data_IF_575433510332
#
_entry.id   IF_575433510332
#
_cell.length_a   1.000
_cell.length_b   1.000
_cell.length_c   1.000
_cell.angle_alpha   90.00
_cell.angle_beta   90.00
_cell.angle_gamma   90.00
#
_symmetry.space_group_name_H-M   'P 1'
#
loop_
_entity.id
_entity.type
_entity.pdbx_description
1 polymer ?
#
# COMPACT_ATOMS: atom_id res chain seq x y z
N UNK A 1 -6.64 35.89 -2.50
CA UNK A 1 -5.12 36.85 -3.34
C UNK A 1 -4.59 35.44 -3.96
N UNK A 2 -4.48 35.45 -5.51
CA UNK A 2 -3.57 34.19 -6.12
C UNK A 2 -1.99 34.24 -5.22
N UNK A 3 -2.03 32.92 -5.05
CA UNK A 3 -0.71 32.98 -4.09
C UNK A 3 0.39 32.35 -5.30
N UNK A 4 0.04 31.69 -6.25
CA UNK A 4 0.93 31.14 -7.50
C UNK A 4 0.21 31.25 -9.30
N UNK A 5 1.37 30.92 -9.96
CA UNK A 5 0.80 30.91 -11.38
C UNK A 5 1.40 29.56 -12.05
N UNK A 6 1.63 28.86 -12.83
CA UNK A 6 0.00 28.09 -13.16
C UNK A 6 0.00 26.94 -13.41
N UNK A 7 -0.92 26.32 -13.19
CA UNK A 7 -1.09 24.75 -13.97
C UNK A 7 -2.04 24.15 -13.35
N UNK A 8 -3.60 23.59 -13.81
CA UNK A 8 -4.72 22.62 -13.15
C UNK A 8 -4.36 22.47 -12.12
N UNK A 9 -3.63 21.82 -11.18
CA UNK A 9 -3.42 21.21 -10.03
C UNK A 9 -2.96 22.14 -9.31
N UNK A 10 -2.03 23.50 -9.32
CA UNK A 10 -2.10 23.96 -8.74
C UNK A 10 -3.06 25.51 -8.32
N UNK A 11 -4.23 25.84 -9.28
CA UNK A 11 -5.14 26.33 -8.92
C UNK A 11 -6.46 25.50 -7.74
N UNK A 12 -6.40 24.75 -7.80
CA UNK A 12 -7.11 23.33 -6.65
C UNK A 12 -6.49 23.27 -5.73
N UNK A 13 -5.05 23.22 -5.74
CA UNK A 13 -4.45 23.35 -4.67
C UNK A 13 -4.70 24.60 -3.65
N UNK A 14 -4.51 25.70 -4.57
CA UNK A 14 -4.95 27.03 -4.16
C UNK A 14 -6.66 26.77 -3.12
N UNK A 15 -7.49 26.62 -3.89
CA UNK A 15 -8.68 26.39 -3.51
C UNK A 15 -8.45 25.74 -2.07
N UNK A 16 -7.72 24.35 -2.31
CA UNK A 16 -7.95 23.53 -0.74
C UNK A 16 -7.12 24.23 0.28
N UNK A 17 -6.10 25.13 -0.04
CA UNK A 17 -5.30 25.97 0.85
C UNK A 17 -6.36 27.35 1.20
N UNK A 18 -7.34 27.88 0.38
CA UNK A 18 -7.89 28.99 1.23
C UNK A 18 -8.86 28.08 1.98
N UNK A 19 -9.55 27.07 1.83
CA UNK A 19 -10.28 26.14 3.21
C UNK A 19 -9.22 26.29 4.29
N UNK A 20 -8.51 25.96 3.95
CA UNK A 20 -7.35 25.52 5.55
C UNK A 20 -7.18 26.89 5.92
N UNK A 21 -7.73 28.08 5.21
CA UNK A 21 -6.96 29.34 5.47
C UNK A 21 -8.15 29.76 6.69
N UNK A 22 -9.36 29.14 5.92
CA UNK A 22 -10.92 29.63 6.70
C UNK A 22 -11.26 30.79 5.91
N UNK A 23 -10.90 30.82 4.62
CA UNK A 23 -11.23 32.07 4.09
C UNK A 23 -13.19 32.04 3.49
N UNK A 24 -13.77 33.21 4.16
CA UNK A 24 -15.22 33.46 4.06
C UNK A 24 -15.57 32.95 2.40
N UNK A 25 -16.97 31.92 2.84
CA UNK A 25 -17.78 31.90 1.01
C UNK A 25 -17.11 30.67 0.80
N UNK A 26 -15.69 30.28 1.27
CA UNK A 26 -14.97 28.83 1.06
C UNK A 26 -16.36 27.38 0.76
N UNK A 27 -15.95 26.67 -0.51
CA UNK A 27 -16.45 25.81 -0.30
C UNK A 27 -18.25 25.32 -1.03
N UNK A 28 -18.69 26.79 -1.14
CA UNK A 28 -20.13 26.91 -1.54
C UNK A 28 -20.08 26.19 -3.41
N UNK A 29 -18.66 26.09 -4.10
CA UNK A 29 -18.93 25.51 -5.09
C UNK A 29 -18.36 23.89 -5.09
N UNK A 30 -17.93 23.18 -3.73
CA UNK A 30 -17.80 22.05 -4.03
C UNK A 30 -17.89 21.13 -4.37
N UNK A 31 -19.10 21.31 -5.31
CA UNK A 31 -19.51 20.41 -5.55
C UNK A 31 -19.14 20.40 -7.17
N UNK A 32 -18.62 21.57 -7.75
CA UNK A 32 -18.24 22.00 -8.89
C UNK A 32 -16.83 21.79 -8.96
N UNK A 33 -16.26 21.70 -7.93
CA UNK A 33 -14.72 21.30 -7.81
C UNK A 33 -14.46 20.38 -7.69
N UNK A 34 -15.15 19.40 -6.70
CA UNK A 34 -14.94 17.85 -6.67
C UNK A 34 -14.77 17.06 -7.92
N UNK A 35 -13.79 16.45 -8.27
CA UNK A 35 -14.41 15.08 -9.16
C UNK A 35 -15.63 14.10 -8.80
N UNK A 36 -16.86 13.30 -9.67
CA UNK A 36 -17.71 12.90 -9.61
C UNK A 36 -17.00 11.38 -8.33
N UNK A 37 -16.04 11.35 -8.91
CA UNK A 37 -14.98 9.90 -8.24
C UNK A 37 -14.74 10.15 -6.82
N UNK A 38 -14.35 11.17 -6.24
CA UNK A 38 -13.88 11.63 -5.30
C UNK A 38 -15.31 12.04 -4.63
N UNK A 39 -16.00 12.71 -4.55
CA UNK A 39 -17.35 13.26 -4.39
C UNK A 39 -17.99 11.60 -4.11
N UNK A 40 -18.00 10.64 -4.81
CA UNK A 40 -18.53 9.20 -4.05
C UNK A 40 -18.04 8.54 -2.73
N UNK A 41 -17.20 9.04 -2.59
CA UNK A 41 -16.23 8.67 -1.81
C UNK A 41 -16.37 9.76 -0.09
N UNK A 42 -16.17 10.72 -0.76
CA UNK A 42 -16.47 11.68 0.44
C UNK A 42 -17.18 13.05 -0.28
N UNK A 43 -18.37 12.93 0.18
CA UNK A 43 -19.58 13.89 -0.12
C UNK A 43 -18.96 15.10 0.16
N UNK A 44 -18.93 16.36 -1.10
CA UNK A 44 -18.49 17.86 -0.65
C UNK A 44 -19.58 18.62 0.56
N UNK A 45 -20.42 18.14 1.68
CA UNK A 45 -20.34 18.90 2.41
C UNK A 45 -19.85 18.18 3.65
N UNK A 46 -19.28 17.09 3.14
CA UNK A 46 -18.44 16.74 4.48
C UNK A 46 -17.24 17.02 4.45
N UNK A 47 -16.67 16.94 2.92
CA UNK A 47 -15.43 17.69 3.14
C UNK A 47 -15.11 18.78 3.17
N UNK A 48 -16.05 20.08 2.99
CA UNK A 48 -16.26 21.21 3.50
C UNK A 48 -16.08 21.52 4.62
N UNK A 49 -16.99 20.51 5.12
CA UNK A 49 -17.32 20.58 7.06
C UNK A 49 -15.49 20.26 7.91
N UNK A 50 -14.95 19.03 7.26
CA UNK A 50 -13.52 18.64 7.69
C UNK A 50 -12.71 19.79 7.22
N UNK A 51 -12.32 20.42 6.36
CA UNK A 51 -11.61 21.27 5.95
C UNK A 51 -11.82 22.52 6.52
N UNK A 52 -13.22 23.12 6.92
CA UNK A 52 -13.22 24.12 7.99
C UNK A 52 -13.08 23.89 9.28
N UNK A 53 -12.73 22.79 9.90
CA UNK A 53 -12.56 22.36 11.23
C UNK A 53 -10.93 22.21 11.13
N UNK A 54 -10.03 21.85 10.13
CA UNK A 54 -9.02 21.69 10.24
C UNK A 54 -8.01 23.67 10.11
N UNK A 55 -9.05 24.28 9.63
CA UNK A 55 -8.48 25.40 9.70
C UNK A 55 -8.01 26.41 11.00
N UNK A 56 -8.25 25.75 12.06
CA UNK A 56 -7.95 25.76 13.67
C UNK A 56 -6.99 25.66 14.23
N UNK A 57 -6.19 24.81 13.29
CA UNK A 57 -4.66 24.55 13.18
C UNK A 57 -3.30 24.77 11.93
N UNK A 58 -4.44 25.53 10.71
CA UNK A 58 -3.71 26.55 10.16
C UNK A 58 -3.88 27.66 9.70
N UNK A 59 -4.85 28.02 10.30
CA UNK A 59 -5.30 29.72 9.54
C UNK A 59 -4.36 30.89 10.86
N UNK A 60 -3.75 31.87 9.86
CA UNK A 60 -3.66 31.93 8.73
C UNK A 60 -2.33 31.20 7.81
N UNK A 61 -2.97 30.24 6.92
CA UNK A 61 -1.83 29.09 6.42
C UNK A 61 -0.42 29.78 5.72
N UNK A 62 0.45 29.42 6.47
CA UNK A 62 1.97 29.54 6.21
C UNK A 62 2.32 28.73 5.57
N UNK A 63 2.73 28.85 4.05
CA UNK A 63 3.36 28.05 2.90
C UNK A 63 4.52 28.06 2.79
N UNK A 64 5.37 26.82 3.48
CA UNK A 64 6.84 26.85 3.03
C UNK A 64 7.44 26.40 2.20
N UNK A 65 6.81 25.98 1.40
CA UNK A 65 7.48 25.06 -0.32
C UNK A 65 6.26 24.97 -0.96
N UNK A 66 6.34 24.90 -1.98
CA UNK A 66 5.41 24.34 -3.19
C UNK A 66 5.84 23.34 -4.28
N UNK A 67 5.73 22.33 -4.60
CA UNK A 67 6.35 21.14 -5.40
C UNK A 67 5.43 20.06 -6.68
N UNK A 68 5.55 21.61 -7.62
CA UNK A 68 5.04 21.39 -8.85
C UNK A 68 4.91 19.57 -9.23
N UNK A 69 4.95 18.54 -8.94
CA UNK A 69 5.23 17.15 -9.61
C UNK A 69 4.92 16.90 -10.97
N UNK A 70 3.32 17.28 -11.56
CA UNK A 70 3.20 17.52 -12.79
C UNK A 70 2.02 18.52 -12.80
N UNK A 71 1.71 18.60 -14.32
CA UNK A 71 0.38 19.43 -14.55
C UNK A 71 -0.75 19.15 -13.76
N UNK A 72 -0.91 17.79 -13.44
CA UNK A 72 -2.26 17.41 -12.36
C UNK A 72 -1.81 16.98 -11.28
N UNK A 73 -0.60 17.48 -10.60
CA UNK A 73 -0.46 16.75 -9.49
C UNK A 73 0.40 17.86 -8.67
N UNK A 74 -0.05 18.47 -7.63
CA UNK A 74 0.70 19.91 -6.96
C UNK A 74 0.67 19.65 -5.45
N UNK A 75 1.86 19.79 -4.73
CA UNK A 75 1.60 19.81 -3.52
C UNK A 75 1.97 21.52 -3.01
N UNK A 76 1.99 21.46 -1.52
CA UNK A 76 2.12 22.68 -0.69
C UNK A 76 3.02 22.04 0.75
N UNK A 77 3.84 22.41 1.31
CA UNK A 77 4.31 22.61 2.15
C UNK A 77 3.50 23.21 3.32
N UNK A 78 2.86 23.03 3.95
CA UNK A 78 2.48 24.43 5.15
C UNK A 78 2.36 23.75 6.77
N UNK A 79 2.54 24.52 7.29
CA UNK A 79 3.30 25.00 8.68
C UNK A 79 1.92 25.00 9.66
N UNK A 80 1.71 24.37 10.63
CA UNK A 80 0.86 24.42 11.98
C UNK A 80 1.56 25.47 12.88
N UNK A 81 0.27 25.52 13.79
CA UNK A 81 0.77 27.07 14.55
C UNK A 81 1.53 26.12 15.93
N UNK A 82 1.34 24.42 15.71
CA UNK A 82 2.66 23.81 16.74
C UNK A 82 4.12 23.75 15.93
N UNK A 83 4.38 24.51 15.07
CA UNK A 83 5.07 24.47 14.31
C UNK A 83 5.73 23.61 13.56
N UNK A 84 5.11 22.30 13.48
CA UNK A 84 4.91 20.94 12.44
C UNK A 84 5.07 21.59 11.01
N UNK A 85 5.33 20.62 9.91
CA UNK A 85 5.09 21.17 8.50
C UNK A 85 4.08 19.72 8.44
N UNK A 86 2.87 20.18 7.35
CA UNK A 86 1.84 19.19 7.21
C UNK A 86 2.45 19.35 5.44
N UNK A 87 1.98 18.76 4.61
CA UNK A 87 2.15 18.06 3.31
C UNK A 87 0.50 18.20 2.78
N UNK A 88 0.12 19.41 1.76
CA UNK A 88 -0.90 19.38 1.06
C UNK A 88 -0.92 18.72 -0.21
N UNK A 89 -1.45 17.99 -0.67
CA UNK A 89 -1.56 17.25 -1.74
C UNK A 89 -2.61 17.33 -2.42
N UNK A 90 -2.77 17.73 -4.03
CA UNK A 90 -3.68 17.53 -4.80
C UNK A 90 -3.62 17.12 -6.23
N UNK A 91 -4.75 16.10 -6.59
CA UNK A 91 -4.58 15.48 -7.86
C UNK A 91 -5.67 15.91 -8.23
N UNK A 92 -5.50 16.81 -9.73
CA UNK A 92 -7.12 16.49 -10.67
C UNK A 92 -7.08 15.87 -12.00
N UNK A 93 -8.17 15.94 -12.29
CA UNK A 93 -8.43 15.40 -13.72
C UNK A 93 -7.65 15.95 -14.88
N UNK A 94 -7.14 15.15 -15.69
CA UNK A 94 -6.04 15.59 -16.80
C UNK A 94 -7.04 16.35 -18.00
N UNK A 95 -8.43 16.38 -18.09
CA UNK A 95 -8.90 17.36 -18.68
C UNK A 95 -9.95 18.04 -18.22
N UNK A 96 -10.20 19.39 -19.08
CA UNK A 96 -10.83 20.59 -18.32
C UNK A 96 -12.28 19.69 -17.76
N UNK A 97 -13.31 20.13 -17.09
CA UNK A 97 -12.55 21.38 -16.01
C UNK A 97 -11.85 21.10 -14.50
N UNK A 98 -10.81 19.83 -15.08
CA UNK A 98 -9.65 19.56 -13.92
C UNK A 98 -10.19 19.53 -12.02
N UNK A 99 -11.16 19.00 -12.25
CA UNK A 99 -11.60 18.74 -10.69
C UNK A 99 -10.90 18.37 -9.75
N UNK A 100 -11.09 18.28 -8.92
CA UNK A 100 -10.24 17.68 -7.99
C UNK A 100 -10.54 15.75 -7.61
N UNK A 101 -9.36 15.40 -8.56
CA UNK A 101 -9.73 13.82 -8.15
C UNK A 101 -9.35 13.21 -7.09
N UNK A 102 -8.07 13.77 -6.37
CA UNK A 102 -7.86 13.51 -4.93
C UNK A 102 -7.06 14.66 -4.25
N UNK A 103 -7.22 14.51 -3.31
CA UNK A 103 -6.80 15.70 -2.03
C UNK A 103 -6.60 14.98 -0.86
N UNK A 104 -5.47 15.58 0.14
CA UNK A 104 -5.35 15.38 1.06
C UNK A 104 -4.06 16.03 1.84
N UNK A 105 -4.33 15.69 3.51
CA UNK A 105 -3.22 16.64 4.28
C UNK A 105 -2.50 15.34 5.33
N UNK A 106 -1.09 15.46 4.88
CA UNK A 106 -0.79 14.26 5.48
C UNK A 106 0.78 15.32 6.57
N UNK A 107 0.99 14.67 7.60
CA UNK A 107 2.11 14.83 8.42
C UNK A 107 3.81 14.77 6.98
N UNK A 108 4.40 15.85 7.15
CA UNK A 108 6.01 16.23 6.41
C UNK A 108 6.76 14.98 7.10
N UNK A 109 6.86 14.12 6.03
CA UNK A 109 8.00 13.15 6.40
C UNK A 109 9.46 14.05 5.61
N UNK A 110 10.41 14.23 6.86
CA UNK A 110 11.64 14.66 6.47
C UNK A 110 12.44 13.84 5.50
N UNK A 111 13.10 14.24 4.92
CA UNK A 111 14.12 13.49 3.56
C UNK A 111 14.98 12.77 4.61
N UNK A 112 15.80 13.21 5.26
CA UNK A 112 16.77 12.63 6.54
C UNK A 112 16.20 11.69 7.62
N UNK A 113 15.24 10.99 6.58
CA UNK A 113 14.92 9.67 7.20
C UNK A 113 16.27 8.66 7.94
N UNK A 114 15.88 8.01 8.96
CA UNK A 114 16.75 6.88 9.45
C UNK A 114 16.41 6.23 8.03
N UNK A 115 18.11 5.59 7.42
CA UNK A 115 18.00 4.66 6.22
C UNK A 115 16.80 3.34 6.55
N UNK A 116 15.93 3.06 5.50
CA UNK A 116 15.53 1.35 5.21
C UNK A 116 16.41 0.49 5.12
N UNK A 117 15.50 -0.60 5.88
CA UNK A 117 16.16 -1.78 5.43
C UNK A 117 17.00 -2.00 4.56
N UNK A 118 18.34 -2.67 4.69
CA UNK A 118 19.17 -2.99 3.35
C UNK A 118 18.44 -3.26 2.16
N UNK A 119 18.54 -3.46 1.30
CA UNK A 119 17.71 -3.85 -0.12
C UNK A 119 18.79 -5.70 -0.50
N UNK A 120 19.71 -5.89 0.05
CA UNK A 120 19.95 -6.68 0.18
C UNK A 120 20.81 -7.25 1.67
N UNK A 121 20.69 -8.27 2.17
CA UNK A 121 21.07 -8.63 3.75
C UNK A 121 22.90 -9.22 3.71
N UNK A 122 23.48 -9.49 2.41
CA UNK A 122 24.17 -10.16 2.09
C UNK A 122 25.15 -9.50 3.14
N UNK A 123 25.41 -8.31 3.43
CA UNK A 123 26.54 -7.59 4.62
C UNK A 123 26.04 -7.03 5.62
N UNK A 124 24.81 -7.14 6.02
CA UNK A 124 23.93 -6.80 7.21
C UNK A 124 24.84 -7.13 8.12
N UNK A 125 24.64 -6.40 9.04
CA UNK A 125 25.33 -6.83 10.50
C UNK A 125 24.30 -7.44 11.05
N UNK A 126 24.41 -8.96 11.57
CA UNK A 126 22.69 -10.10 12.30
C UNK A 126 23.81 -10.85 12.35
N UNK A 127 23.12 -11.12 13.87
CA UNK A 127 23.76 -12.28 14.58
C UNK A 127 23.72 -13.92 13.76
N UNK A 128 24.59 -14.17 12.96
CA UNK A 128 24.03 -15.85 12.42
C UNK A 128 23.76 -16.98 13.52
N UNK A 129 22.47 -17.32 13.39
CA UNK A 129 22.14 -18.42 14.48
C UNK A 129 21.82 -19.48 13.24
N UNK A 130 22.54 -20.53 13.60
CA UNK A 130 22.25 -21.85 12.71
C UNK A 130 20.21 -22.20 13.26
N UNK A 131 19.52 -22.34 12.33
CA UNK A 131 18.04 -22.34 12.09
C UNK A 131 17.78 -23.39 11.61
N UNK A 132 15.93 -23.98 12.03
CA UNK A 132 15.21 -24.51 11.15
C UNK A 132 14.28 -23.79 10.70
N UNK A 133 14.39 -22.26 10.87
CA UNK A 133 13.39 -21.51 10.45
C UNK A 133 13.18 -21.27 8.94
N UNK A 134 12.06 -20.59 8.73
CA UNK A 134 11.76 -20.84 7.17
C UNK A 134 11.28 -19.36 6.92
N UNK A 135 11.43 -18.71 5.99
CA UNK A 135 10.95 -17.59 5.24
C UNK A 135 10.05 -18.26 4.31
N UNK A 136 8.43 -17.85 4.34
CA UNK A 136 7.98 -18.47 3.43
C UNK A 136 6.74 -17.46 2.96
N UNK A 137 7.18 -17.54 1.40
CA UNK A 137 6.57 -16.34 0.96
C UNK A 137 5.08 -16.83 0.17
N UNK A 138 3.81 -16.59 0.22
CA UNK A 138 2.81 -16.56 -0.88
C UNK A 138 2.96 -15.55 -1.28
N UNK A 139 3.12 -15.88 -2.68
CA UNK A 139 2.87 -15.05 -4.09
C UNK A 139 1.70 -15.20 -4.55
N UNK A 140 1.33 -13.89 -5.55
CA UNK A 140 -0.09 -14.21 -6.54
C UNK A 140 -1.08 -12.99 -6.28
N UNK A 141 -2.02 -13.22 -7.89
CA UNK A 141 -2.56 -11.82 -7.84
C UNK A 141 -3.55 -11.87 -6.90
N UNK A 142 -4.37 -10.61 -6.73
CA UNK A 142 -5.33 -10.37 -5.81
C UNK A 142 -6.60 -11.41 -6.68
N UNK A 143 -7.48 -12.45 -5.80
CA UNK A 143 -8.36 -13.45 -5.46
C UNK A 143 -7.83 -14.67 -6.18
N UNK A 144 -6.26 -14.68 -6.35
CA UNK A 144 -5.85 -16.28 -7.08
C UNK A 144 -5.95 -17.25 -5.94
N UNK A 145 -6.42 -17.33 -4.49
CA UNK A 145 -6.23 -17.48 -3.29
C UNK A 145 -5.12 -17.92 -2.56
N UNK A 146 -3.84 -17.05 -2.80
CA UNK A 146 -2.86 -16.98 -1.95
C UNK A 146 -3.08 -16.94 -0.17
N UNK A 147 -4.34 -16.18 0.23
CA UNK A 147 -4.51 -15.76 0.97
C UNK A 147 -4.99 -16.44 2.32
N UNK A 148 -6.00 -17.41 1.53
CA UNK A 148 -6.65 -18.27 2.19
C UNK A 148 -5.45 -19.87 2.60
N UNK A 149 -4.54 -20.01 1.11
CA UNK A 149 -3.31 -20.80 1.71
C UNK A 149 -2.20 -20.70 2.84
N UNK A 150 -2.13 -19.02 2.88
CA UNK A 150 -0.92 -18.51 3.32
C UNK A 150 -1.60 -18.86 5.41
N UNK A 151 -2.83 -18.35 5.03
CA UNK A 151 -3.17 -18.54 6.25
C UNK A 151 -4.02 -20.05 7.40
N UNK A 152 -3.83 -21.03 6.02
CA UNK A 152 -4.31 -22.43 6.67
C UNK A 152 -2.61 -23.16 6.99
N UNK A 153 -2.02 -22.51 6.18
CA UNK A 153 -0.59 -22.82 6.75
C UNK A 153 -0.08 -22.41 7.52
N UNK A 154 -0.18 -21.09 8.17
CA UNK A 154 0.07 -20.56 9.26
C UNK A 154 -0.94 -21.13 10.55
N UNK A 155 -1.46 -21.59 10.06
CA UNK A 155 -2.82 -22.45 11.61
C UNK A 155 -1.87 -23.69 11.22
N UNK A 156 -1.83 -24.17 10.36
CA UNK A 156 -1.29 -26.16 10.41
C UNK A 156 0.27 -26.11 10.80
N UNK A 157 1.04 -24.92 10.64
CA UNK A 157 2.31 -24.91 11.31
C UNK A 157 3.04 -24.05 12.59
N UNK A 158 1.54 -23.59 13.19
CA UNK A 158 1.83 -22.73 14.17
C UNK A 158 2.50 -21.50 13.58
N UNK A 159 2.98 -21.37 12.52
CA UNK A 159 3.61 -20.00 12.66
C UNK A 159 2.78 -18.91 11.86
N UNK A 160 3.51 -17.67 12.55
CA UNK A 160 2.74 -15.88 12.13
C UNK A 160 2.49 -15.56 10.47
N UNK A 161 1.34 -15.71 10.09
CA UNK A 161 0.96 -14.57 9.05
C UNK A 161 1.23 -13.43 8.94
N UNK A 162 2.26 -12.39 8.31
CA UNK A 162 2.15 -11.18 7.96
C UNK A 162 1.48 -10.68 6.77
N UNK A 163 0.29 -10.43 6.34
CA UNK A 163 0.18 -9.89 5.26
C UNK A 163 0.20 -8.59 5.04
N UNK A 164 0.46 -8.62 3.53
CA UNK A 164 0.24 -6.96 3.03
C UNK A 164 -1.22 -6.12 3.59
N UNK A 165 -2.32 -7.12 2.78
CA UNK A 165 -3.59 -5.88 2.75
C UNK A 165 -4.19 -5.83 4.39
N UNK A 166 -3.42 -6.77 5.34
CA UNK A 166 -3.71 -6.10 6.93
C UNK A 166 -2.50 -5.28 7.30
N UNK A 167 -1.28 -5.13 6.77
CA UNK A 167 -0.65 -3.97 6.95
C UNK A 167 -1.31 -2.63 6.54
N UNK A 168 -1.55 -2.96 4.92
CA UNK A 168 -2.37 -1.57 4.83
C UNK A 168 -3.69 -1.10 5.43
N UNK A 169 -4.20 -1.69 5.54
CA UNK A 169 -5.81 -1.92 6.58
C UNK A 169 -5.71 -1.25 7.65
N UNK A 170 -4.54 -1.84 8.52
CA UNK A 170 -4.02 -0.98 9.78
C UNK A 170 -3.32 0.45 9.53
N UNK A 171 -2.85 0.98 8.40
CA UNK A 171 -2.15 2.19 8.34
C UNK A 171 -3.46 3.02 7.80
N UNK A 172 -4.83 2.56 7.49
CA UNK A 172 -5.58 3.44 7.22
C UNK A 172 -5.75 4.55 7.94
N UNK A 173 -6.29 4.81 9.08
CA UNK A 173 -6.39 5.50 10.31
C UNK A 173 -5.41 6.76 10.60
N UNK A 174 -4.57 5.99 9.62
CA UNK A 174 -2.79 7.36 9.95
C UNK A 174 -2.65 7.99 8.37
N UNK A 175 -3.79 7.98 7.39
CA UNK A 175 -3.72 8.61 6.41
C UNK A 175 -2.97 7.67 5.39
N UNK A 176 -2.99 6.49 5.37
CA UNK A 176 -2.21 5.13 4.30
C UNK A 176 -2.83 4.92 3.35
N UNK A 177 -4.33 5.46 2.73
CA UNK A 177 -5.06 5.62 1.58
C UNK A 177 -4.42 6.52 0.47
N UNK A 178 -3.49 7.36 1.51
CA UNK A 178 -2.90 8.61 0.77
C UNK A 178 -2.03 8.56 0.54
N UNK A 179 -0.92 7.17 1.21
CA UNK A 179 0.54 7.21 1.20
C UNK A 179 1.25 7.06 -0.84
N UNK A 180 2.42 7.77 -0.81
CA UNK A 180 2.70 8.11 -2.55
C UNK A 180 3.03 6.23 -2.91
N UNK A 181 3.37 5.45 -1.94
CA UNK A 181 4.05 4.18 -2.37
C UNK A 181 3.16 3.34 -1.22
N UNK A 182 2.04 3.06 -1.02
CA UNK A 182 1.90 2.17 0.16
C UNK A 182 2.44 0.87 0.31
N UNK A 183 2.50 0.32 -0.92
CA UNK A 183 2.74 -1.43 -1.27
C UNK A 183 4.47 -1.20 -0.81
N UNK A 184 5.10 -0.20 -1.14
CA UNK A 184 6.21 0.00 -0.58
C UNK A 184 6.75 0.22 0.79
N UNK A 185 5.99 0.93 1.58
CA UNK A 185 5.37 1.14 3.28
C UNK A 185 5.46 -0.35 3.70
N UNK A 186 3.96 -1.21 3.02
CA UNK A 186 3.94 -2.82 3.37
C UNK A 186 4.81 -3.99 3.22
N UNK A 187 5.79 -3.34 2.10
CA UNK A 187 7.05 -4.69 1.95
C UNK A 187 8.26 -3.88 3.12
N UNK A 188 8.23 -2.71 3.48
CA UNK A 188 9.30 -2.44 4.66
C UNK A 188 9.19 -3.10 5.80
N UNK A 189 7.59 -2.77 6.05
CA UNK A 189 6.95 -3.31 7.46
C UNK A 189 7.06 -5.25 7.14
N UNK A 190 6.60 -6.04 6.60
CA UNK A 190 6.87 -6.96 6.39
C UNK A 190 8.06 -7.60 6.04
N UNK A 191 8.96 -6.94 5.64
CA UNK A 191 10.45 -7.25 5.82
C UNK A 191 11.16 -7.10 7.11
N UNK A 192 10.90 -6.00 7.86
CA UNK A 192 11.23 -5.64 9.53
C UNK A 192 10.73 -6.41 10.64
N UNK A 193 9.38 -7.28 10.17
CA UNK A 193 8.69 -8.36 11.10
C UNK A 193 9.28 -9.51 10.77
N UNK A 194 9.43 -9.67 9.39
CA UNK A 194 10.46 -11.04 8.81
C UNK A 194 11.63 -11.01 9.48
N UNK A 195 12.66 -10.12 9.75
CA UNK A 195 13.66 -9.85 10.04
C UNK A 195 13.91 -10.19 11.59
N UNK A 196 12.59 -9.79 12.33
CA UNK A 196 12.41 -9.74 13.81
C UNK A 196 12.47 -11.20 13.88
N UNK A 197 10.96 -11.75 13.65
CA UNK A 197 10.92 -13.40 13.46
C UNK A 197 12.44 -14.50 13.17
N UNK A 198 13.04 -13.99 11.94
CA UNK A 198 14.01 -15.18 12.12
C UNK A 198 15.64 -14.89 12.83
N UNK A 199 15.45 -13.65 13.23
CA UNK A 199 16.60 -13.58 13.80
C UNK A 199 16.12 -13.82 15.88
N UNK A 200 15.15 -14.25 15.93
CA UNK A 200 14.67 -14.95 17.18
C UNK A 200 14.79 -16.59 16.86
N UNK A 201 14.77 -17.24 15.44
CA UNK A 201 15.11 -18.31 15.35
C UNK A 201 13.32 -18.82 14.47
N UNK A 202 12.63 -18.04 14.45
CA UNK A 202 11.21 -18.17 14.36
C UNK A 202 10.93 -18.22 12.90
N UNK A 203 10.24 -18.85 12.31
CA UNK A 203 9.37 -19.09 10.93
C UNK A 203 8.60 -18.14 10.84
N UNK A 204 7.98 -17.64 9.88
CA UNK A 204 7.32 -16.50 9.31
C UNK A 204 6.66 -17.01 8.04
N UNK A 205 5.67 -16.70 7.78
CA UNK A 205 5.11 -16.18 6.31
C UNK A 205 4.71 -15.07 6.22
N UNK A 206 4.76 -14.60 5.03
CA UNK A 206 4.60 -13.39 4.15
C UNK A 206 3.69 -13.67 3.25
N UNK A 207 2.30 -12.98 2.88
CA UNK A 207 1.05 -12.81 2.27
C UNK A 207 1.25 -11.60 1.40
N UNK A 208 2.07 -11.92 0.36
CA UNK A 208 2.53 -10.52 -0.38
C UNK A 208 2.45 -11.04 -1.88
N UNK A 209 1.84 -9.83 -3.44
CA UNK A 209 1.90 -10.25 -4.64
C UNK A 209 3.56 -10.60 -4.62
N UNK A 210 4.07 -9.59 -4.27
CA UNK A 210 5.87 -10.16 -4.60
C UNK A 210 6.06 -10.07 -6.14
N UNK A 211 5.49 -8.87 -6.91
CA UNK A 211 5.60 -8.95 -8.01
C UNK A 211 6.88 -8.48 -8.66
N UNK A 212 7.52 -7.42 -7.99
CA UNK A 212 9.08 -6.82 -8.14
C UNK A 212 10.24 -8.02 -8.05
N UNK A 213 10.91 -8.70 -8.59
CA UNK A 213 12.66 -9.39 -8.53
C UNK A 213 12.66 -9.09 -7.52
N UNK A 214 13.23 -7.62 -7.28
CA UNK A 214 13.86 -7.17 -6.67
C UNK A 214 13.33 -6.84 -4.83
N UNK A 215 12.19 -7.32 -4.91
CA UNK A 215 11.58 -7.55 -3.31
C UNK A 215 12.14 -9.50 -3.08
N UNK A 216 12.08 -10.15 -4.40
CA UNK A 216 11.67 -11.63 -4.09
C UNK A 216 13.29 -11.55 -3.46
N UNK A 217 14.28 -11.01 -4.42
CA UNK A 217 15.97 -11.33 -3.83
C UNK A 217 16.03 -10.39 -2.22
N UNK A 218 15.61 -9.34 -2.39
CA UNK A 218 15.62 -9.08 -0.51
C UNK A 218 15.22 -10.14 0.54
N UNK A 219 14.15 -10.59 0.31
CA UNK A 219 13.35 -11.82 1.44
C UNK A 219 14.42 -12.39 1.25
N UNK A 220 15.28 -13.32 -0.50
CA UNK A 220 16.20 -14.68 -0.52
C UNK A 220 17.33 -14.32 0.43
N UNK A 221 17.91 -12.93 0.34
CA UNK A 221 18.86 -12.42 0.96
C UNK A 221 18.79 -12.41 2.60
N UNK A 222 17.67 -11.70 3.42
CA UNK A 222 16.75 -12.30 4.02
C UNK A 222 17.26 -12.96 4.98
N UNK A 223 16.41 -14.17 4.66
CA UNK A 223 16.67 -15.59 4.64
C UNK A 223 18.27 -16.18 4.60
N UNK A 224 18.49 -15.81 3.75
CA UNK A 224 19.53 -16.50 3.56
C UNK A 224 20.99 -16.05 4.81
N UNK A 225 20.83 -14.84 4.73
CA UNK A 225 21.70 -14.19 6.04
C UNK A 225 21.32 -14.17 7.78
N UNK A 226 20.11 -14.50 7.57
CA UNK A 226 19.63 -15.21 9.43
C UNK A 226 19.90 -16.65 9.27
N UNK A 227 20.65 -17.76 8.07
CA UNK A 227 20.53 -18.98 8.32
C UNK A 227 19.00 -19.84 8.48
N UNK A 228 17.94 -18.95 7.39
CA UNK A 228 17.00 -19.60 7.54
C UNK A 228 16.64 -19.86 5.73
N UNK A 229 15.85 -21.23 5.90
CA UNK A 229 15.24 -21.40 4.38
C UNK A 229 14.27 -20.63 3.75
N UNK A 230 14.50 -20.35 2.63
CA UNK A 230 13.27 -19.86 1.56
C UNK A 230 12.59 -20.69 0.78
N UNK A 231 11.74 -20.10 1.62
CA UNK A 231 10.47 -21.32 0.46
C UNK A 231 9.58 -20.28 -0.50
N UNK A 232 9.18 -20.41 -1.44
CA UNK A 232 7.44 -19.71 -2.16
C UNK A 232 6.84 -20.46 -3.26
N UNK A 233 5.58 -20.16 -2.56
CA UNK A 233 4.31 -20.46 -3.37
C UNK A 233 3.82 -19.37 -4.31
N UNK A 234 3.53 -19.90 -5.31
CA UNK A 234 2.71 -18.49 -6.02
C UNK A 234 1.27 -19.49 -6.89
N UNK A 235 -0.02 -18.53 -6.25
CA UNK A 235 -0.95 -19.27 -6.39
C UNK A 235 -1.56 -18.88 -7.64
N UNK A 236 -1.67 -19.01 -8.39
CA UNK A 236 -2.69 -18.75 -9.63
C UNK A 236 -3.98 -19.35 -9.95
N UNK A 237 -5.04 -18.49 -9.97
CA UNK A 237 -6.51 -19.21 -10.68
C UNK A 237 -6.78 -19.07 -12.30
N UNK A 238 -6.46 -20.58 -12.71
CA UNK A 238 -6.56 -20.29 -13.95
C UNK A 238 -8.08 -20.32 -14.96
N UNK A 239 -8.97 -20.62 -13.98
CA UNK A 239 -10.17 -19.83 -14.68
C UNK A 239 -10.59 -18.70 -14.33
N UNK A 240 -10.76 -17.54 -15.68
CA UNK A 240 -10.70 -16.33 -15.66
C UNK A 240 -11.88 -15.66 -15.06
N UNK A 241 -13.05 -17.04 -15.43
CA UNK A 241 -14.29 -16.52 -14.34
C UNK A 241 -14.72 -16.80 -13.12
N UNK A 242 -14.19 -17.89 -12.90
CA UNK A 242 -14.14 -17.96 -10.82
C UNK A 242 -13.15 -17.03 -10.46
N UNK A 243 -12.04 -16.59 -11.46
CA UNK A 243 -10.89 -15.06 -10.83
C UNK A 243 -11.66 -14.25 -10.62
N UNK A 244 -12.53 -13.71 -11.75
CA UNK A 244 -13.51 -12.59 -11.80
C UNK A 244 -14.20 -12.44 -10.59
N UNK A 245 -14.96 -14.08 -10.64
CA UNK A 245 -16.43 -14.14 -9.36
C UNK A 245 -15.82 -13.45 -8.13
N UNK A 246 -14.40 -14.35 -8.09
CA UNK A 246 -13.72 -14.53 -6.67
C UNK A 246 -13.50 -13.15 -6.22
N UNK A 247 -13.12 -12.00 -6.74
CA UNK A 247 -12.49 -10.56 -6.76
C UNK A 247 -13.66 -9.89 -6.15
N UNK A 248 -14.58 -10.04 -6.82
CA UNK A 248 -16.08 -9.52 -6.92
C UNK A 248 -16.67 -9.90 -5.72
N UNK A 249 -16.95 -11.02 -5.69
CA UNK A 249 -17.29 -11.35 -3.92
C UNK A 249 -16.38 -11.55 -2.80
N UNK A 250 -15.44 -10.68 -3.30
CA UNK A 250 -14.14 -10.80 -2.18
C UNK A 250 -14.71 -10.30 -1.02
N UNK A 251 -14.45 -10.83 0.28
CA UNK A 251 -14.50 -10.19 1.67
C UNK A 251 -13.69 -10.46 2.61
N UNK A 252 -12.78 -10.09 2.77
CA UNK A 252 -11.51 -10.49 3.65
C UNK A 252 -11.71 -10.08 5.30
N UNK A 253 -12.54 -9.00 5.60
CA UNK A 253 -13.15 -8.73 6.69
C UNK A 253 -11.62 -7.88 7.55
N UNK A 254 -10.66 -7.47 6.85
CA UNK A 254 -9.83 -6.65 7.37
C UNK A 254 -10.25 -4.95 8.14
N UNK A 255 -10.24 -4.88 9.16
CA UNK A 255 -10.59 -3.34 9.56
C UNK A 255 -9.33 -2.51 8.51
N UNK A 256 -10.46 -1.20 8.45
CA UNK A 256 -9.58 -0.36 7.34
C UNK A 256 -9.03 -0.65 5.76
N UNK A 257 -9.36 -2.51 5.55
CA UNK A 257 -8.88 -2.17 4.30
C UNK A 257 -10.18 -1.96 3.25
N UNK A 258 -9.93 -1.60 2.10
CA UNK A 258 -10.54 -1.63 1.14
C UNK A 258 -10.32 -2.78 -0.17
N UNK A 259 -11.28 -3.70 -0.14
CA UNK A 259 -10.91 -4.79 -1.88
C UNK A 259 -12.06 -3.98 -2.73
N UNK A 260 -10.65 -2.73 -3.29
CA UNK A 260 -11.60 -2.52 -4.17
C UNK A 260 -10.67 -2.88 -5.83
N UNK A 261 -10.10 -4.26 -5.33
CA UNK A 261 -9.61 -4.88 -7.30
C UNK A 261 -11.05 -4.96 -8.11
N UNK A 262 -10.06 -3.88 -9.21
CA UNK A 262 -10.85 -4.41 -10.36
C UNK A 262 -10.51 -4.93 -10.98
N UNK A 263 -11.34 -6.17 -11.69
CA UNK A 263 -10.85 -7.21 -12.60
C UNK A 263 -10.17 -6.81 -13.65
N UNK A 264 -10.40 -5.57 -14.43
CA UNK A 264 -9.13 -5.18 -15.50
C UNK A 264 -7.98 -5.04 -15.16
N UNK A 265 -7.37 -4.45 -13.85
CA UNK A 265 -6.24 -4.17 -13.04
C UNK A 265 -5.58 -6.00 -12.95
N UNK A 266 -6.12 -6.50 -12.56
CA UNK A 266 -6.07 -7.87 -11.99
C UNK A 266 -5.48 -8.51 -13.61
N UNK A 267 -6.29 -8.63 -14.52
CA UNK A 267 -6.12 -8.76 -15.88
C UNK A 267 -4.53 -8.09 -16.52
N UNK A 268 -4.64 -6.89 -16.79
CA UNK A 268 -3.49 -6.48 -17.23
C UNK A 268 -2.51 -6.77 -16.75
N UNK A 269 -2.59 -7.29 -14.95
CA UNK A 269 -1.06 -7.41 -14.16
C UNK A 269 -0.81 -9.00 -14.25
N UNK A 270 -1.92 -9.62 -15.06
CA UNK A 270 -2.06 -11.35 -14.83
C UNK A 270 -0.93 -11.33 -16.52
N UNK A 271 -0.90 -10.37 -17.39
CA UNK A 271 0.00 -10.24 -18.78
C UNK A 271 1.35 -9.98 -18.42
N UNK A 272 1.43 -9.34 -17.13
CA UNK A 272 2.80 -8.97 -16.85
C UNK A 272 3.54 -9.58 -15.80
N UNK A 273 2.83 -10.39 -15.16
CA UNK A 273 3.14 -10.77 -13.77
C UNK A 273 4.62 -11.86 -14.34
N UNK A 274 5.40 -11.40 -13.76
CA UNK A 274 6.97 -11.76 -14.10
C UNK A 274 7.05 -13.83 -13.53
N UNK A 275 7.28 -14.38 -14.22
CA UNK A 275 8.09 -15.55 -14.06
C UNK A 275 8.75 -15.62 -12.39
N UNK A 276 8.12 -17.10 -11.46
CA UNK A 276 9.45 -16.95 -10.94
C UNK A 276 10.21 -18.20 -11.09
N UNK A 277 10.61 -18.45 -12.22
CA UNK A 277 11.61 -19.47 -13.02
C UNK A 277 12.78 -21.11 -12.17
N UNK A 278 11.43 -21.25 -11.47
CA UNK A 278 11.23 -22.30 -11.03
C UNK A 278 12.00 -22.28 -9.10
N UNK A 279 12.21 -21.16 -8.84
CA UNK A 279 12.19 -20.86 -7.47
C UNK A 279 11.24 -20.83 -6.42
N UNK A 280 9.79 -21.22 -7.19
CA UNK A 280 8.80 -21.46 -6.22
C UNK A 280 7.94 -22.66 -6.64
N UNK A 281 7.08 -23.16 -5.58
CA UNK A 281 5.96 -24.06 -6.13
C UNK A 281 4.98 -23.28 -6.59
N UNK A 282 4.50 -23.22 -7.79
CA UNK A 282 3.39 -23.00 -8.30
C UNK A 282 2.04 -23.36 -8.50
N UNK A 283 0.99 -23.36 -7.74
CA UNK A 283 -0.20 -23.97 -7.79
C UNK A 283 -1.08 -23.60 -8.35
N UNK A 284 -2.44 -24.43 -9.15
CA UNK A 284 -3.88 -23.60 -9.52
C UNK A 284 -4.59 -23.55 -8.47
N UNK A 285 -5.48 -23.00 -8.15
CA UNK A 285 -6.52 -22.75 -6.66
C UNK A 285 -7.43 -23.09 -7.35
N UNK A 286 -7.89 -23.53 -8.56
CA UNK A 286 -8.83 -24.23 -9.23
C UNK A 286 -8.98 -25.66 -9.08
N UNK A 287 -8.18 -26.02 -8.96
CA UNK A 287 -8.25 -27.63 -8.34
C UNK A 287 -8.19 -27.97 -6.70
N UNK A 288 -8.71 -29.01 -6.70
CA UNK A 288 -9.12 -29.37 -5.26
C UNK A 288 -8.45 -28.93 -4.19
N UNK A 289 -9.01 -28.13 -2.73
CA UNK A 289 -8.22 -27.20 -1.76
C UNK A 289 -7.22 -28.45 -1.38
N UNK A 290 -7.86 -29.40 -0.99
CA UNK A 290 -7.04 -30.89 -0.11
C UNK A 290 -5.96 -30.98 -0.74
N UNK A 291 -5.72 -31.21 -1.92
CA UNK A 291 -4.76 -31.91 -2.83
C UNK A 291 -3.65 -30.46 -3.01
N UNK A 292 -3.84 -29.02 -3.40
CA UNK A 292 -3.08 -28.02 -2.96
C UNK A 292 -2.84 -27.60 -1.85
N UNK A 293 -3.22 -27.74 -0.99
CA UNK A 293 -3.00 -27.34 0.33
C UNK A 293 -2.03 -28.59 0.74
N UNK A 294 -2.19 -29.79 0.45
CA UNK A 294 -1.31 -31.17 0.58
C UNK A 294 0.21 -31.19 -0.32
N UNK A 295 0.09 -30.19 -1.55
CA UNK A 295 1.35 -29.93 -2.43
C UNK A 295 2.16 -28.86 -1.47
N UNK A 296 1.62 -27.60 -1.01
CA UNK A 296 1.70 -26.63 -0.26
C UNK A 296 2.54 -27.12 0.89
N UNK A 297 2.05 -28.19 1.64
CA UNK A 297 2.71 -28.22 3.09
C UNK A 297 3.79 -28.85 2.41
N UNK A 298 3.85 -29.87 1.84
CA UNK A 298 4.81 -30.66 1.18
C UNK A 298 6.32 -30.17 0.88
N UNK A 299 5.86 -29.18 0.25
CA UNK A 299 7.32 -28.18 -0.42
C UNK A 299 7.55 -26.60 0.87
N UNK A 300 6.89 -26.99 1.52
CA UNK A 300 7.37 -25.55 2.48
C UNK A 300 7.92 -26.47 3.43
N UNK A 301 7.57 -27.86 3.98
CA UNK A 301 8.10 -28.47 5.40
C UNK A 301 9.49 -28.91 4.85
N UNK A 302 9.42 -29.92 3.57
CA UNK A 302 10.00 -30.62 3.25
C UNK A 302 11.63 -29.91 2.13
#
# INVERSE_FOLDING_TARGET
MQRFITGPAVARLEWVLDGLDGARGWGDDAAEVLAPEFAAVVPPERYVQVTRRRAADYSPVVVVGLDVVTDTTARARIRRHDGTVDVVSCTVESTAPHRIASTWVTGLVPTDLTPRLPVDFADHDLPYTATDARLIVFSGLPGSGKSTLADAAGLELGVPVFAADWVLGALTPFGGRHFESPLAIAEELLTTLALRQLVAGQSVILDHPAERLATRERWRSLAQRTGADFRAVVCRCSDAELHRTRLEKRRRGIPGWHDASDWSNVRQRQATFPGWNGEALAVDTVQPKEMVFAAVMRHITE
#
